data_IF_384255928277
#
_entry.id   IF_384255928277
#
_cell.length_a   1.000
_cell.length_b   1.000
_cell.length_c   1.000
_cell.angle_alpha   90.00
_cell.angle_beta   90.00
_cell.angle_gamma   90.00
#
_symmetry.space_group_name_H-M   'P 1'
#
loop_
_entity.id
_entity.type
_entity.pdbx_description
1 polymer ?
#
# COMPACT_ATOMS: atom_id res chain seq x y z
N UNK A 1 -13.01 18.94 -28.12
CA UNK A 1 -14.48 18.59 -26.95
C UNK A 1 -14.90 17.18 -27.23
N UNK A 2 -14.03 16.07 -27.35
CA UNK A 2 -14.96 14.80 -27.28
C UNK A 2 -14.31 13.98 -26.16
N UNK A 3 -12.89 14.60 -25.52
CA UNK A 3 -11.60 13.56 -24.87
C UNK A 3 -12.48 13.27 -23.22
N UNK A 4 -13.44 13.90 -22.91
CA UNK A 4 -13.21 13.90 -21.47
C UNK A 4 -14.04 12.38 -21.15
N UNK A 5 -14.61 11.34 -22.16
CA UNK A 5 -14.94 10.44 -21.78
C UNK A 5 -13.61 9.61 -21.46
N UNK A 6 -13.01 9.47 -22.72
CA UNK A 6 -11.71 8.89 -22.64
C UNK A 6 -10.55 8.65 -21.26
N UNK A 7 -10.66 10.26 -21.07
CA UNK A 7 -9.85 10.53 -20.23
C UNK A 7 -10.40 10.19 -18.62
N UNK A 8 -11.57 9.85 -18.08
CA UNK A 8 -12.15 9.57 -17.37
C UNK A 8 -12.15 7.78 -17.40
N UNK A 9 -12.25 7.15 -18.76
CA UNK A 9 -12.40 5.32 -18.64
C UNK A 9 -10.86 5.19 -18.54
N UNK A 10 -9.46 6.47 -18.66
CA UNK A 10 -8.16 6.13 -18.44
C UNK A 10 -7.38 6.22 -17.32
N UNK A 11 -8.00 7.43 -16.80
CA UNK A 11 -8.34 7.53 -15.14
C UNK A 11 -8.50 6.24 -14.49
N UNK A 12 -9.94 5.80 -15.12
CA UNK A 12 -10.54 4.62 -13.93
C UNK A 12 -9.36 3.47 -14.16
N UNK A 13 -9.23 3.09 -14.89
CA UNK A 13 -7.97 1.92 -15.41
C UNK A 13 -6.52 2.73 -14.47
N UNK A 14 -5.98 3.54 -14.75
CA UNK A 14 -4.81 3.75 -14.18
C UNK A 14 -4.97 3.85 -12.33
N UNK A 15 -6.27 4.13 -12.01
CA UNK A 15 -6.52 4.14 -10.82
C UNK A 15 -6.80 2.43 -10.32
N UNK A 16 -7.00 1.82 -10.96
CA UNK A 16 -7.53 0.54 -10.53
C UNK A 16 -6.01 0.01 -10.36
N UNK A 17 -5.47 -0.11 -11.44
CA UNK A 17 -3.75 -0.66 -11.82
C UNK A 17 -2.93 -0.04 -10.61
N UNK A 18 -3.28 1.24 -10.01
CA UNK A 18 -2.68 1.75 -8.67
C UNK A 18 -2.89 1.10 -7.58
N UNK A 19 -4.42 0.61 -7.25
CA UNK A 19 -4.90 -0.02 -6.40
C UNK A 19 -5.25 -1.21 -6.56
N UNK A 20 -4.83 -1.78 -7.29
CA UNK A 20 -4.73 -3.32 -7.50
C UNK A 20 -2.97 -4.10 -7.03
N UNK A 21 -2.08 -3.41 -6.91
CA UNK A 21 -1.21 -4.46 -6.29
C UNK A 21 -1.69 -5.02 -4.97
N UNK A 22 -1.92 -6.45 -5.29
CA UNK A 22 -2.33 -7.02 -4.16
C UNK A 22 -0.55 -7.98 -4.26
N UNK A 23 0.58 -7.01 -3.57
CA UNK A 23 1.65 -7.38 -3.46
C UNK A 23 1.48 -8.77 -2.20
N UNK A 24 2.80 -8.79 -2.57
CA UNK A 24 3.22 -10.70 -1.59
C UNK A 24 2.53 -10.15 -0.13
N UNK A 25 2.08 -8.70 0.05
CA UNK A 25 1.58 -8.55 1.61
C UNK A 25 0.45 -8.79 1.45
N UNK A 26 -0.73 -8.58 0.49
CA UNK A 26 -1.88 -8.37 0.64
C UNK A 26 -2.51 -9.98 0.30
N UNK A 27 -1.41 -11.33 -0.28
CA UNK A 27 -1.96 -12.58 -0.96
C UNK A 27 -1.12 -13.39 0.26
N UNK A 28 -0.76 -12.62 0.86
CA UNK A 28 -0.13 -13.25 2.32
C UNK A 28 -1.25 -13.33 3.65
N UNK A 29 -1.97 -12.02 3.89
CA UNK A 29 -2.89 -11.48 4.30
C UNK A 29 -4.44 -12.50 4.14
N UNK A 30 -4.57 -12.66 2.73
CA UNK A 30 -5.86 -13.49 2.12
C UNK A 30 -5.56 -15.03 1.99
N UNK A 31 -4.38 -15.26 2.61
CA UNK A 31 -4.11 -16.36 2.24
C UNK A 31 -4.31 -17.17 3.29
N UNK A 32 -3.68 -16.04 4.63
CA UNK A 32 -3.84 -16.53 6.16
C UNK A 32 -4.87 -16.71 7.00
N UNK A 33 -6.09 -15.43 5.91
CA UNK A 33 -7.36 -15.50 6.26
C UNK A 33 -7.81 -16.80 6.17
N UNK A 34 -7.93 -17.18 4.60
CA UNK A 34 -8.67 -18.36 4.45
C UNK A 34 -8.28 -19.57 5.36
N UNK A 35 -6.80 -19.93 4.99
CA UNK A 35 -6.03 -21.23 6.07
C UNK A 35 -5.93 -20.92 7.68
N UNK A 36 -6.57 -20.08 8.07
CA UNK A 36 -6.01 -19.96 9.86
C UNK A 36 -7.01 -19.09 10.22
N UNK A 37 -8.53 -18.75 9.24
CA UNK A 37 -9.33 -18.03 9.81
C UNK A 37 -8.76 -16.46 9.76
N UNK A 38 -9.92 -15.02 10.26
CA UNK A 38 -9.93 -14.15 10.30
C UNK A 38 -8.95 -13.05 11.39
N UNK A 39 -9.20 -13.78 12.79
CA UNK A 39 -7.97 -13.42 13.38
C UNK A 39 -6.43 -13.17 13.06
N UNK A 40 -6.17 -14.31 12.18
CA UNK A 40 -4.54 -14.48 11.39
C UNK A 40 -4.84 -13.54 10.52
N UNK A 41 -5.66 -13.41 9.82
CA UNK A 41 -5.37 -12.19 8.65
C UNK A 41 -5.26 -11.14 9.06
N UNK A 42 -6.30 -10.34 10.79
CA UNK A 42 -6.18 -8.99 11.26
C UNK A 42 -4.37 -8.84 11.67
N UNK A 43 -3.94 -10.06 12.45
CA UNK A 43 -2.62 -9.71 13.19
C UNK A 43 -1.67 -9.74 11.78
N UNK A 44 -1.57 -10.54 11.12
CA UNK A 44 -0.94 -10.07 9.85
C UNK A 44 -0.61 -8.77 9.33
N UNK A 45 -2.03 -8.74 8.91
CA UNK A 45 -2.35 -6.89 8.31
C UNK A 45 -1.76 -5.75 9.51
N UNK A 46 -2.17 -6.16 10.63
CA UNK A 46 -1.88 -4.96 11.62
C UNK A 46 -0.21 -4.65 11.85
N UNK A 47 0.21 -6.29 11.64
CA UNK A 47 1.86 -6.53 11.57
C UNK A 47 2.76 -5.74 10.35
N UNK A 48 2.29 -5.73 8.90
CA UNK A 48 2.22 -5.32 7.79
C UNK A 48 2.28 -3.68 7.91
N UNK A 49 1.21 -3.21 8.61
CA UNK A 49 1.13 -2.10 8.71
C UNK A 49 1.72 -1.01 9.48
N UNK A 50 2.48 -1.59 10.63
CA UNK A 50 3.35 -1.13 11.50
C UNK A 50 4.72 -1.63 10.91
N UNK A 51 5.05 -2.33 10.44
CA UNK A 51 6.55 -2.36 9.35
C UNK A 51 6.35 -1.49 8.88
N UNK A 52 5.54 -1.01 7.77
CA UNK A 52 5.21 0.32 6.91
C UNK A 52 5.32 1.67 7.70
N UNK A 53 5.08 2.00 8.85
CA UNK A 53 5.10 2.91 9.32
C UNK A 53 6.00 3.20 10.09
N UNK A 54 6.80 1.82 10.74
CA UNK A 54 8.26 1.99 11.09
C UNK A 54 9.39 2.56 10.24
N UNK A 55 8.84 2.02 8.63
CA UNK A 55 10.06 2.20 7.44
C UNK A 55 9.89 3.92 6.98
N UNK A 56 8.50 4.19 7.28
CA UNK A 56 8.28 5.64 6.47
C UNK A 56 8.81 6.87 7.57
N UNK A 57 8.25 6.33 9.35
CA UNK A 57 9.07 7.11 9.68
C UNK A 57 10.65 7.34 10.08
N UNK A 58 11.45 6.18 9.68
CA UNK A 58 12.69 6.35 9.37
C UNK A 58 12.92 6.97 8.37
N UNK A 59 12.44 6.83 6.96
CA UNK A 59 12.76 7.66 5.64
C UNK A 59 12.57 9.11 6.15
N UNK A 60 11.91 9.39 7.11
CA UNK A 60 11.08 10.47 6.68
C UNK A 60 12.47 11.89 8.28
N UNK A 61 12.46 10.86 8.84
CA UNK A 61 13.73 11.04 10.03
C UNK A 61 14.97 10.93 8.93
N UNK A 62 15.47 10.50 8.75
CA UNK A 62 16.57 10.60 7.48
C UNK A 62 16.75 11.65 6.80
N UNK A 63 15.58 11.72 6.08
CA UNK A 63 15.69 13.08 5.16
C UNK A 63 15.66 14.74 5.81
N UNK A 64 14.85 14.48 7.19
CA UNK A 64 15.24 15.47 8.37
C UNK A 64 17.25 15.47 8.09
N UNK A 65 17.25 14.35 9.20
CA UNK A 65 18.52 14.75 9.28
C UNK A 65 19.55 15.62 8.24
N UNK A 66 19.55 14.50 6.81
CA UNK A 66 20.38 14.66 5.84
C UNK A 66 20.04 16.68 5.20
N UNK A 67 18.53 16.87 5.55
CA UNK A 67 18.59 18.59 5.62
C UNK A 67 18.63 19.35 6.42
N UNK A 68 18.99 18.88 7.85
CA UNK A 68 19.55 19.84 8.51
C UNK A 68 21.29 19.94 8.80
N UNK A 69 21.89 18.88 7.72
CA UNK A 69 22.98 18.88 8.10
C UNK A 69 23.39 19.64 6.29
N UNK A 70 22.67 20.38 5.87
CA UNK A 70 22.93 20.97 4.72
C UNK A 70 22.82 22.80 4.78
#
# INVERSE_FOLDING_TARGET
MNDFPLNLLLGMIAGFSVSMPLGPSGLLCIQRTLSKGQRSGLVVGMGSASSDVIYASLAILSLSFIKNLR
#
